data_IF_716440712640
#
_entry.id   IF_716440712640
#
_cell.length_a   1.000
_cell.length_b   1.000
_cell.length_c   1.000
_cell.angle_alpha   90.00
_cell.angle_beta   90.00
_cell.angle_gamma   90.00
#
_symmetry.space_group_name_H-M   'P 1'
#
loop_
_entity.id
_entity.type
_entity.pdbx_description
1 polymer ?
#
# COMPACT_ATOMS: atom_id res chain seq x y z
N UNK A 1 53.35 0.92 -46.74
CA UNK A 1 54.24 1.99 -46.68
C UNK A 1 53.32 3.37 -46.30
N UNK A 2 54.18 4.13 -45.43
CA UNK A 2 53.67 5.11 -44.35
C UNK A 2 52.47 6.25 -45.63
N UNK A 3 51.86 6.74 -44.65
CA UNK A 3 52.20 8.58 -44.44
C UNK A 3 52.08 9.08 -43.29
N UNK A 4 52.61 10.02 -42.88
CA UNK A 4 52.70 11.02 -42.07
C UNK A 4 51.89 11.24 -41.21
N UNK A 5 52.71 11.37 -40.09
CA UNK A 5 53.18 12.67 -39.20
C UNK A 5 52.44 13.77 -39.00
N UNK A 6 51.72 13.90 -37.71
CA UNK A 6 51.79 15.04 -36.69
C UNK A 6 52.25 16.46 -37.00
N UNK A 7 51.51 17.46 -36.66
CA UNK A 7 52.18 18.54 -35.86
C UNK A 7 50.62 19.22 -35.28
N UNK A 8 51.08 19.41 -34.10
CA UNK A 8 49.86 20.41 -33.34
C UNK A 8 50.37 21.44 -32.87
N UNK A 9 49.03 22.24 -32.95
CA UNK A 9 48.74 24.06 -32.90
C UNK A 9 48.20 24.60 -31.03
N UNK A 10 48.90 24.62 -30.07
CA UNK A 10 48.59 25.30 -28.94
C UNK A 10 47.45 26.06 -29.17
N UNK A 11 47.01 26.36 -27.85
CA UNK A 11 45.97 27.15 -27.43
C UNK A 11 45.84 28.65 -27.42
N UNK A 12 45.37 29.92 -27.48
CA UNK A 12 45.09 30.87 -27.00
C UNK A 12 44.08 31.75 -28.03
N UNK A 13 43.04 31.78 -26.90
CA UNK A 13 41.89 33.39 -27.18
C UNK A 13 41.42 33.23 -25.98
N UNK A 14 41.50 33.81 -24.68
CA UNK A 14 41.18 34.92 -23.95
C UNK A 14 39.70 34.89 -23.95
N UNK A 15 39.38 35.05 -22.78
CA UNK A 15 38.34 35.52 -21.58
C UNK A 15 37.84 36.85 -21.91
N UNK A 16 36.97 36.99 -22.33
CA UNK A 16 36.35 38.22 -21.97
C UNK A 16 35.01 38.81 -21.75
N UNK A 17 35.21 38.95 -20.24
CA UNK A 17 34.26 39.29 -19.44
C UNK A 17 33.38 40.65 -20.14
N UNK A 18 32.11 40.42 -20.01
CA UNK A 18 30.67 41.55 -19.94
C UNK A 18 29.68 41.14 -20.56
N UNK A 19 28.20 41.80 -19.82
CA UNK A 19 27.66 41.50 -18.74
C UNK A 19 26.14 40.82 -19.21
N UNK A 20 25.67 39.81 -18.45
CA UNK A 20 23.90 39.77 -17.72
C UNK A 20 23.19 39.76 -18.63
N UNK A 21 22.37 39.01 -19.13
CA UNK A 21 21.17 38.67 -19.50
C UNK A 21 20.62 37.58 -20.30
N UNK A 22 19.66 36.57 -19.50
CA UNK A 22 18.79 35.30 -19.44
C UNK A 22 17.62 35.40 -20.43
N UNK A 23 17.73 34.98 -21.29
CA UNK A 23 16.71 34.28 -22.46
C UNK A 23 15.28 35.00 -22.64
N UNK A 24 14.39 34.81 -23.84
CA UNK A 24 14.38 33.09 -24.26
C UNK A 24 14.13 32.66 -26.09
N UNK A 25 14.12 31.82 -25.82
CA UNK A 25 13.71 30.93 -27.11
C UNK A 25 12.52 31.19 -27.86
N UNK A 26 12.43 31.68 -29.10
CA UNK A 26 11.31 31.91 -29.90
C UNK A 26 10.44 30.29 -30.45
N UNK A 27 9.24 30.07 -29.47
CA UNK A 27 8.59 28.87 -29.58
C UNK A 27 7.60 28.83 -28.41
N UNK A 28 7.14 29.86 -27.97
CA UNK A 28 5.99 30.11 -27.28
C UNK A 28 4.97 31.30 -27.22
N UNK A 29 4.43 31.64 -28.75
CA UNK A 29 3.68 32.79 -28.64
C UNK A 29 1.91 32.39 -29.03
N UNK A 30 1.14 32.19 -28.06
CA UNK A 30 -0.38 33.36 -27.95
C UNK A 30 -0.88 32.34 -26.60
N UNK A 31 -1.22 34.18 -25.75
CA UNK A 31 -1.91 34.08 -24.83
C UNK A 31 -3.52 33.24 -25.21
N UNK A 32 -4.24 33.37 -24.79
CA UNK A 32 -4.74 33.32 -22.69
C UNK A 32 -6.09 32.88 -22.85
N UNK A 33 -6.72 31.51 -21.82
CA UNK A 33 -7.62 32.00 -20.82
C UNK A 33 -9.25 31.36 -21.49
N UNK A 34 -9.45 30.54 -21.04
CA UNK A 34 -10.47 30.02 -20.34
C UNK A 34 -11.58 29.30 -19.99
N UNK A 35 -12.12 28.59 -18.93
CA UNK A 35 -12.74 27.85 -18.44
C UNK A 35 -13.59 26.69 -19.00
N UNK A 36 -13.06 25.35 -18.05
CA UNK A 36 -14.36 24.59 -18.07
C UNK A 36 -14.50 23.26 -19.08
N UNK A 37 -14.28 22.20 -18.46
CA UNK A 37 -15.03 20.85 -18.81
C UNK A 37 -14.78 20.30 -20.43
N UNK A 38 -14.50 19.58 -20.45
CA UNK A 38 -14.35 18.38 -21.18
C UNK A 38 -13.24 17.26 -21.10
N UNK A 39 -13.33 15.64 -21.63
CA UNK A 39 -12.76 15.20 -22.75
C UNK A 39 -11.81 14.71 -22.49
N UNK A 40 -10.81 13.50 -21.52
CA UNK A 40 -9.96 13.14 -22.70
C UNK A 40 -9.90 12.39 -23.90
N UNK A 41 -9.99 12.41 -24.61
CA UNK A 41 -9.48 11.45 -26.01
C UNK A 41 -8.55 10.97 -26.06
N UNK A 42 -8.55 9.95 -25.77
CA UNK A 42 -7.13 8.70 -25.87
C UNK A 42 -6.94 8.82 -27.51
N UNK A 43 -5.90 9.44 -28.11
CA UNK A 43 -5.35 8.94 -29.48
C UNK A 43 -4.44 8.06 -29.58
N UNK A 44 -4.48 7.04 -29.99
CA UNK A 44 -3.07 6.05 -30.48
C UNK A 44 -2.14 6.32 -31.43
N UNK A 45 -1.27 6.40 -31.32
CA UNK A 45 0.01 6.17 -32.29
C UNK A 45 -0.01 6.53 -33.58
N UNK A 46 1.22 7.14 -34.12
CA UNK A 46 1.56 6.08 -34.75
C UNK A 46 3.61 5.96 -35.02
N UNK A 47 3.62 4.93 -35.10
CA UNK A 47 4.90 4.50 -35.10
C UNK A 47 5.65 4.92 -36.47
N UNK A 48 6.73 5.71 -35.83
CA UNK A 48 7.92 5.96 -36.95
C UNK A 48 9.28 6.63 -36.33
N UNK A 49 10.31 5.60 -36.18
CA UNK A 49 10.97 6.12 -35.82
C UNK A 49 12.44 6.84 -36.66
N UNK A 50 12.52 8.05 -36.68
CA UNK A 50 13.44 8.57 -37.56
C UNK A 50 14.89 7.86 -37.31
N UNK A 51 15.49 7.46 -38.59
CA UNK A 51 16.99 7.05 -38.90
C UNK A 51 17.39 7.98 -38.42
N UNK A 52 18.51 8.17 -37.85
CA UNK A 52 19.91 8.88 -37.67
C UNK A 52 20.74 9.44 -36.40
N UNK A 53 20.14 9.28 -35.51
CA UNK A 53 20.49 9.32 -34.17
C UNK A 53 21.35 8.24 -33.90
N UNK A 54 22.62 8.72 -33.20
CA UNK A 54 23.46 8.14 -32.48
C UNK A 54 23.04 8.09 -31.12
N UNK A 55 22.29 6.84 -30.55
CA UNK A 55 22.67 6.83 -29.04
C UNK A 55 23.69 7.52 -28.30
N UNK A 56 23.60 8.17 -27.47
CA UNK A 56 24.18 8.92 -26.76
C UNK A 56 24.29 8.17 -25.17
N UNK A 57 24.76 6.82 -25.42
CA UNK A 57 24.93 6.13 -24.28
C UNK A 57 25.57 7.25 -23.52
N UNK A 58 24.80 7.46 -22.40
CA UNK A 58 25.25 8.18 -21.38
C UNK A 58 25.13 6.64 -20.20
N UNK A 59 26.49 6.09 -20.66
CA UNK A 59 26.72 5.16 -19.61
C UNK A 59 26.86 5.85 -18.22
N UNK A 60 25.60 6.46 -16.94
CA UNK A 60 25.49 6.36 -15.70
C UNK A 60 26.22 5.45 -15.34
N UNK A 61 27.09 5.73 -14.40
CA UNK A 61 27.65 4.43 -13.58
C UNK A 61 26.99 4.02 -12.49
N UNK A 62 26.00 2.98 -12.72
CA UNK A 62 25.27 2.76 -11.38
C UNK A 62 26.53 2.10 -10.51
N UNK A 63 26.99 3.68 -9.10
CA UNK A 63 27.38 3.01 -8.10
C UNK A 63 26.43 1.91 -7.81
N UNK A 64 26.70 0.91 -7.82
CA UNK A 64 25.66 -0.30 -6.84
C UNK A 64 25.20 0.66 -5.75
N UNK A 65 23.79 0.15 -5.78
CA UNK A 65 23.19 1.37 -4.52
C UNK A 65 23.27 -0.26 -3.50
N UNK A 66 23.49 -0.25 -2.37
CA UNK A 66 22.92 -1.28 -1.25
C UNK A 66 22.64 -2.13 -1.89
N UNK A 67 23.00 -3.28 -2.00
CA UNK A 67 21.87 -4.35 -2.34
C UNK A 67 21.16 -4.52 -1.56
N UNK A 68 19.68 -4.53 -1.60
CA UNK A 68 18.59 -5.17 -0.93
C UNK A 68 18.97 -6.49 -0.41
N UNK A 69 19.04 -6.35 1.08
CA UNK A 69 19.57 -7.67 1.69
C UNK A 69 18.37 -8.94 1.24
N UNK A 70 18.92 -10.15 0.40
CA UNK A 70 17.71 -11.10 0.30
C UNK A 70 17.23 -11.06 1.78
N UNK A 71 16.12 -11.40 1.20
CA UNK A 71 14.87 -11.22 2.55
C UNK A 71 15.27 -12.84 2.73
N UNK A 72 15.96 -13.38 3.88
CA UNK A 72 16.01 -14.20 4.19
C UNK A 72 14.78 -14.53 5.21
N UNK A 73 14.40 -15.51 4.29
CA UNK A 73 12.53 -16.36 4.83
C UNK A 73 13.43 -17.19 6.22
N UNK A 74 13.34 -17.34 7.44
CA UNK A 74 13.68 -18.28 7.92
C UNK A 74 14.22 -18.47 9.43
N UNK A 75 14.67 -16.47 9.99
CA UNK A 75 15.19 -16.16 10.88
C UNK A 75 13.88 -16.13 11.99
N UNK A 76 14.21 -16.72 13.02
CA UNK A 76 13.25 -16.15 14.37
C UNK A 76 13.23 -14.73 14.38
N UNK A 77 12.05 -14.35 14.59
CA UNK A 77 11.70 -13.05 15.40
C UNK A 77 12.00 -12.66 16.49
N UNK A 78 13.21 -12.78 16.86
CA UNK A 78 13.93 -12.66 18.13
C UNK A 78 13.63 -11.14 19.07
N UNK A 79 13.47 -10.16 18.22
CA UNK A 79 13.69 -8.75 18.54
C UNK A 79 12.09 -7.95 18.88
N UNK A 80 10.65 -8.45 18.63
CA UNK A 80 9.87 -8.09 18.37
C UNK A 80 8.93 -8.82 19.28
N UNK A 81 7.92 -8.40 20.28
CA UNK A 81 7.57 -8.77 21.25
C UNK A 81 5.80 -9.44 20.72
N UNK A 82 5.74 -10.65 20.33
CA UNK A 82 4.42 -10.66 20.12
C UNK A 82 3.29 -11.53 21.20
N UNK A 83 1.98 -11.38 20.99
CA UNK A 83 0.75 -11.67 21.82
C UNK A 83 -0.04 -12.54 20.96
N UNK A 84 -0.33 -13.72 21.14
CA UNK A 84 -1.27 -14.31 20.65
C UNK A 84 -2.75 -14.21 21.08
N UNK A 85 -3.91 -13.34 20.23
CA UNK A 85 -4.93 -12.87 20.82
C UNK A 85 -5.96 -14.33 20.06
N UNK A 86 -6.24 -15.07 20.89
CA UNK A 86 -7.00 -15.98 20.58
C UNK A 86 -8.66 -15.86 20.38
N UNK A 87 -9.26 -15.70 19.61
CA UNK A 87 -10.84 -15.10 19.27
C UNK A 87 -11.92 -16.60 18.83
N UNK A 88 -11.48 -17.75 19.00
CA UNK A 88 -12.57 -19.01 18.26
C UNK A 88 -11.62 -20.31 19.20
N UNK A 89 -12.51 -20.98 18.82
CA UNK A 89 -12.10 -22.22 19.25
C UNK A 89 -12.36 -23.64 18.36
N UNK A 90 -11.94 -24.47 17.47
CA UNK A 90 -12.52 -25.10 16.31
C UNK A 90 -12.24 -26.75 16.85
N UNK A 91 -11.53 -27.11 17.85
CA UNK A 91 -11.57 -28.16 18.60
C UNK A 91 -10.77 -28.30 19.19
N UNK A 92 -10.93 -29.32 20.34
CA UNK A 92 -10.73 -29.07 21.85
C UNK A 92 -10.66 -30.51 21.86
N UNK A 93 -9.21 -30.98 22.30
CA UNK A 93 -8.81 -32.26 22.31
C UNK A 93 -9.68 -33.32 20.95
N UNK A 94 -9.96 -34.31 20.68
CA UNK A 94 -10.75 -35.22 20.20
C UNK A 94 -11.44 -34.38 19.41
N UNK A 95 -12.47 -33.58 20.09
CA UNK A 95 -13.96 -32.99 19.51
C UNK A 95 -13.34 -31.89 18.42
N UNK A 96 -14.14 -32.08 17.26
CA UNK A 96 -14.13 -31.40 16.48
C UNK A 96 -15.68 -30.17 16.84
N UNK A 97 -15.43 -28.95 16.51
CA UNK A 97 -16.35 -27.59 17.10
C UNK A 97 -16.75 -27.02 16.12
N UNK A 98 -16.47 -27.27 14.65
CA UNK A 98 -16.71 -26.25 13.51
C UNK A 98 -18.87 -26.35 13.48
N UNK A 99 -19.31 -27.71 13.47
CA UNK A 99 -20.93 -27.23 13.79
C UNK A 99 -21.15 -26.55 15.21
N UNK A 100 -20.71 -26.24 15.65
CA UNK A 100 -21.19 -25.96 17.02
C UNK A 100 -21.58 -24.40 17.10
N UNK A 101 -22.45 -23.65 17.58
CA UNK A 101 -22.88 -21.78 17.86
C UNK A 101 -21.50 -21.70 17.65
N UNK A 102 -21.46 -19.94 17.17
CA UNK A 102 -19.72 -19.53 18.15
C UNK A 102 -20.12 -19.22 19.36
N UNK A 103 -21.62 -18.80 19.91
CA UNK A 103 -21.47 -18.62 21.54
C UNK A 103 -20.90 -20.08 22.31
N UNK A 104 -21.04 -21.12 21.83
CA UNK A 104 -20.81 -22.51 22.65
C UNK A 104 -19.01 -22.45 22.54
N UNK A 105 -18.92 -22.32 21.43
CA UNK A 105 -17.25 -22.24 21.10
C UNK A 105 -16.36 -21.28 21.91
N UNK A 106 -17.09 -19.99 22.28
CA UNK A 106 -16.81 -18.73 22.70
C UNK A 106 -16.82 -19.49 24.22
N UNK A 107 -17.59 -19.57 24.49
CA UNK A 107 -18.01 -19.87 26.07
C UNK A 107 -16.73 -21.04 26.65
N UNK A 108 -16.42 -22.20 25.64
CA UNK A 108 -15.48 -23.27 25.42
C UNK A 108 -14.14 -22.60 25.53
N UNK A 109 -13.76 -21.39 24.56
CA UNK A 109 -12.55 -20.70 24.70
C UNK A 109 -11.82 -19.66 26.08
N UNK A 110 -13.22 -19.25 26.41
CA UNK A 110 -12.83 -18.48 27.85
C UNK A 110 -12.77 -19.40 28.92
N UNK A 111 -13.29 -20.22 29.07
CA UNK A 111 -12.73 -21.91 30.25
C UNK A 111 -11.71 -22.26 30.25
N UNK A 112 -10.37 -22.17 28.89
CA UNK A 112 -9.36 -22.69 28.71
C UNK A 112 -8.32 -21.94 29.74
N UNK A 113 -7.38 -22.33 30.27
CA UNK A 113 -6.50 -21.82 31.11
C UNK A 113 -5.36 -21.26 30.19
N UNK A 114 -5.17 -19.70 30.14
CA UNK A 114 -3.96 -19.38 29.45
C UNK A 114 -2.96 -19.35 30.53
N UNK A 115 -1.76 -20.02 29.86
CA UNK A 115 -0.76 -20.15 30.79
C UNK A 115 0.17 -19.03 30.98
N UNK A 116 0.58 -17.96 30.10
CA UNK A 116 0.85 -16.56 29.86
C UNK A 116 0.17 -15.58 29.75
N UNK A 117 -0.50 -15.01 30.37
CA UNK A 117 -1.76 -13.87 29.87
C UNK A 117 -1.00 -12.66 28.97
N UNK A 118 0.64 -12.72 29.16
CA UNK A 118 1.43 -11.81 28.43
C UNK A 118 1.84 -12.32 26.87
N UNK A 119 1.99 -13.65 26.63
CA UNK A 119 1.94 -14.27 25.76
C UNK A 119 0.81 -15.04 24.54
N UNK A 120 0.07 -15.20 25.63
CA UNK A 120 -1.72 -15.59 25.05
C UNK A 120 -2.48 -14.78 25.67
N UNK A 121 -4.17 -14.51 25.20
CA UNK A 121 -5.30 -14.11 25.46
C UNK A 121 -6.03 -14.00 25.08
N UNK A 122 -7.28 -14.51 25.78
CA UNK A 122 -8.78 -14.45 24.41
C UNK A 122 -8.86 -12.90 24.54
N UNK A 123 -9.20 -12.65 22.79
CA UNK A 123 -9.51 -11.63 22.29
C UNK A 123 -10.52 -11.10 23.30
N UNK A 124 -11.45 -9.61 23.58
CA UNK A 124 -12.37 -9.55 24.35
C UNK A 124 -13.90 -9.57 23.19
N UNK A 125 -14.46 -9.88 23.78
CA UNK A 125 -15.75 -9.77 23.17
C UNK A 125 -16.73 -9.08 24.14
N UNK A 126 -18.21 -8.49 23.48
CA UNK A 126 -18.54 -7.61 23.72
C UNK A 126 -20.22 -7.70 22.94
N UNK A 127 -21.28 -8.88 24.00
CA UNK A 127 -22.30 -9.26 24.08
C UNK A 127 -23.07 -8.24 23.22
N UNK A 128 -24.44 -8.30 23.16
CA UNK A 128 -25.21 -6.72 22.89
C UNK A 128 -26.15 -6.36 24.09
N UNK A 129 -26.36 -7.57 24.61
CA UNK A 129 -26.47 -7.37 26.53
C UNK A 129 -25.75 -6.87 27.46
N UNK A 130 -24.34 -7.40 27.17
CA UNK A 130 -23.05 -6.12 28.15
C UNK A 130 -23.28 -4.96 27.27
N UNK A 131 -23.04 -4.71 26.18
CA UNK A 131 -22.66 -2.95 25.55
C UNK A 131 -24.33 -2.46 26.15
N UNK A 132 -25.39 -2.64 26.46
CA UNK A 132 -26.34 -2.30 26.46
C UNK A 132 -26.39 -1.97 28.03
N UNK A 133 -26.12 -2.78 28.87
CA UNK A 133 -25.98 -2.80 30.30
C UNK A 133 -25.17 -1.30 30.72
N UNK A 134 -24.03 -1.28 29.94
CA UNK A 134 -23.33 0.06 30.30
C UNK A 134 -23.57 0.94 29.25
N UNK A 135 -24.67 1.40 28.76
CA UNK A 135 -25.34 2.11 27.79
C UNK A 135 -23.59 2.30 26.72
N UNK A 136 -23.18 1.76 26.45
CA UNK A 136 -22.33 1.71 25.10
C UNK A 136 -23.04 1.16 23.95
N UNK A 137 -22.83 2.15 22.72
CA UNK A 137 -23.68 1.88 21.55
C UNK A 137 -22.60 1.12 21.11
N UNK A 138 -22.56 0.53 19.84
CA UNK A 138 -21.73 -0.03 18.96
C UNK A 138 -20.87 1.22 18.33
N UNK A 139 -21.45 2.07 17.66
CA UNK A 139 -20.74 3.46 17.24
C UNK A 139 -19.13 3.48 18.91
N UNK A 140 -20.02 3.69 19.69
CA UNK A 140 -19.59 3.90 21.16
C UNK A 140 -17.93 2.92 21.34
N UNK A 141 -18.50 1.67 20.65
CA UNK A 141 -17.27 0.51 20.83
C UNK A 141 -16.49 0.94 20.05
N UNK A 142 -16.87 1.25 18.85
CA UNK A 142 -16.23 0.94 17.40
C UNK A 142 -14.91 2.65 17.85
N UNK A 143 -15.39 3.66 18.38
CA UNK A 143 -14.44 4.94 18.97
C UNK A 143 -13.13 4.31 20.08
N UNK A 144 -13.83 3.58 20.77
CA UNK A 144 -12.73 3.00 21.95
C UNK A 144 -11.87 1.76 20.80
N UNK A 145 -12.46 1.34 19.88
CA UNK A 145 -11.64 0.26 19.15
C UNK A 145 -10.34 1.38 18.85
N UNK A 146 -10.93 2.28 17.94
CA UNK A 146 -9.61 3.02 17.61
C UNK A 146 -8.81 3.58 18.02
N UNK A 147 -9.55 4.31 19.29
CA UNK A 147 -8.55 4.67 20.45
C UNK A 147 -7.55 4.22 20.81
N UNK A 148 -7.91 2.63 20.87
CA UNK A 148 -7.28 1.78 21.70
C UNK A 148 -5.46 1.40 19.96
N UNK A 149 -6.63 1.57 18.98
CA UNK A 149 -5.03 1.34 17.78
C UNK A 149 -5.59 0.13 16.89
N UNK A 150 -6.86 0.14 16.95
CA UNK A 150 -7.53 -1.09 16.68
C UNK A 150 -7.98 -0.75 15.25
N UNK A 151 -8.01 -1.34 13.98
CA UNK A 151 -8.57 -1.41 12.77
C UNK A 151 -10.20 -1.26 12.69
N UNK A 152 -10.98 -1.74 13.77
CA UNK A 152 -12.33 -1.47 14.07
C UNK A 152 -12.57 -2.85 14.47
N UNK A 153 -14.35 -3.18 14.40
CA UNK A 153 -14.52 -4.37 14.78
C UNK A 153 -15.36 -5.63 14.10
N UNK A 154 -15.17 -6.93 14.33
CA UNK A 154 -15.47 -7.91 14.10
C UNK A 154 -17.19 -8.66 14.79
N UNK A 155 -17.98 -8.03 14.44
CA UNK A 155 -19.14 -8.52 14.07
C UNK A 155 -19.37 -10.19 14.29
N UNK A 156 -19.93 -10.88 14.96
CA UNK A 156 -20.20 -12.29 14.63
C UNK A 156 -21.44 -12.78 15.21
N UNK A 157 -22.32 -13.80 14.46
CA UNK A 157 -23.57 -13.88 14.89
C UNK A 157 -23.25 -15.13 15.46
N UNK A 158 -24.05 -14.80 16.82
CA UNK A 158 -23.93 -16.26 17.85
C UNK A 158 -24.05 -17.62 17.60
N UNK A 159 -25.23 -17.72 16.73
CA UNK A 159 -25.77 -19.01 16.02
C UNK A 159 -24.61 -19.83 14.81
N UNK A 160 -23.62 -18.77 14.36
CA UNK A 160 -23.32 -19.12 13.29
C UNK A 160 -22.24 -20.07 13.96
N UNK A 161 -22.28 -21.73 12.87
CA UNK A 161 -21.36 -22.37 12.45
C UNK A 161 -20.12 -22.08 11.90
N UNK A 162 -18.89 -22.64 12.04
CA UNK A 162 -17.63 -22.20 11.42
C UNK A 162 -17.53 -22.96 9.62
N UNK A 163 -17.66 -22.44 8.83
CA UNK A 163 -17.82 -22.47 7.35
C UNK A 163 -16.27 -22.31 7.15
N UNK A 164 -15.11 -23.89 6.68
CA UNK A 164 -13.92 -22.98 6.53
C UNK A 164 -14.00 -22.99 5.07
N UNK A 165 -12.95 -22.22 4.66
CA UNK A 165 -13.14 -21.59 2.87
C UNK A 165 -14.04 -20.78 2.44
N UNK A 166 -14.96 -20.64 3.62
CA UNK A 166 -15.99 -20.13 2.73
C UNK A 166 -16.41 -18.58 3.62
N UNK A 167 -16.38 -17.63 2.71
CA UNK A 167 -17.19 -16.03 3.41
C UNK A 167 -18.43 -16.36 3.15
N UNK A 168 -19.08 -16.50 4.52
CA UNK A 168 -20.38 -16.02 5.28
C UNK A 168 -20.67 -14.75 5.45
N UNK A 169 -22.17 -14.71 5.64
CA UNK A 169 -22.49 -13.03 6.53
C UNK A 169 -22.35 -13.28 8.02
N UNK A 170 -21.74 -14.18 8.25
CA UNK A 170 -21.88 -14.49 10.09
C UNK A 170 -20.99 -13.48 10.72
N UNK A 171 -20.34 -13.52 9.97
CA UNK A 171 -18.57 -12.95 10.48
C UNK A 171 -18.72 -11.40 9.79
N UNK A 172 -18.73 -10.06 10.72
CA UNK A 172 -18.69 -8.85 9.29
C UNK A 172 -17.93 -8.25 9.62
N UNK A 173 -16.69 -7.74 9.42
CA UNK A 173 -15.71 -6.89 9.38
C UNK A 173 -15.98 -6.01 9.16
N UNK A 174 -16.04 -4.61 10.28
CA UNK A 174 -16.39 -3.40 10.46
C UNK A 174 -15.19 -2.54 10.69
N UNK A 175 -14.26 -2.00 9.35
CA UNK A 175 -13.05 -1.53 9.90
C UNK A 175 -13.39 0.17 9.35
N UNK A 176 -12.76 0.76 9.95
CA UNK A 176 -12.76 2.31 9.94
C UNK A 176 -11.77 2.70 8.53
N UNK A 177 -12.92 3.52 7.70
CA UNK A 177 -12.09 3.60 6.41
C UNK A 177 -11.59 5.34 6.30
N UNK A 178 -10.31 5.43 6.56
CA UNK A 178 -10.12 6.93 6.18
C UNK A 178 -9.97 7.07 4.33
N UNK A 179 -10.90 8.05 4.45
CA UNK A 179 -10.91 8.50 2.53
C UNK A 179 -9.67 9.89 2.78
N UNK A 180 -8.97 10.30 1.74
CA UNK A 180 -7.87 10.76 0.92
C UNK A 180 -7.90 11.16 -0.05
N UNK A 181 -8.05 12.20 -0.70
CA UNK A 181 -7.98 12.79 -2.14
C UNK A 181 -6.34 12.42 -2.29
N UNK A 182 -6.24 11.92 -3.79
CA UNK A 182 -5.26 11.75 -3.94
C UNK A 182 -4.97 11.88 -5.34
N UNK A 183 -3.84 12.48 -5.86
CA UNK A 183 -3.68 12.19 -7.34
C UNK A 183 -2.97 11.15 -8.44
N UNK A 184 -3.35 10.91 -8.72
CA UNK A 184 -2.97 9.65 -9.85
C UNK A 184 -1.56 10.21 -10.47
N UNK A 185 -0.69 9.74 -10.30
CA UNK A 185 0.55 10.00 -11.13
C UNK A 185 1.58 8.92 -12.09
N UNK A 186 0.82 7.18 -12.38
CA UNK A 186 0.95 6.34 -13.42
C UNK A 186 0.42 5.17 -12.47
N UNK A 187 0.43 4.20 -13.33
CA UNK A 187 -0.03 3.00 -14.04
C UNK A 187 0.63 1.83 -13.85
N UNK A 188 0.67 0.70 -13.09
CA UNK A 188 1.11 -0.61 -13.71
C UNK A 188 -0.03 -1.53 -14.78
N UNK A 189 0.83 -2.61 -15.67
CA UNK A 189 -0.54 -3.08 -16.44
C UNK A 189 -0.88 -4.02 -15.22
N UNK A 190 -2.37 -4.61 -15.64
CA UNK A 190 -2.83 -6.15 -14.99
C UNK A 190 -2.05 -6.97 -15.49
N UNK A 191 -2.16 -7.64 -14.47
CA UNK A 191 -1.79 -9.36 -14.59
C UNK A 191 -2.67 -10.82 -14.41
N UNK A 192 -2.66 -11.89 -14.74
CA UNK A 192 -3.75 -12.62 -14.89
C UNK A 192 -4.66 -11.97 -15.23
N UNK A 193 -5.96 -12.11 -14.33
CA UNK A 193 -7.89 -12.10 -15.09
C UNK A 193 -7.81 -10.34 -15.11
N UNK A 194 -6.40 -9.80 -14.97
CA UNK A 194 -6.64 -8.33 -15.16
C UNK A 194 -5.57 -7.48 -16.27
N UNK A 195 -5.28 -8.99 -16.79
CA UNK A 195 -4.64 -8.54 -18.27
C UNK A 195 -5.17 -8.11 -19.40
N UNK A 196 -4.58 -6.99 -20.22
CA UNK A 196 -5.21 -6.03 -20.82
C UNK A 196 -5.62 -4.92 -19.93
N UNK A 197 -5.90 -4.37 -18.53
CA UNK A 197 -6.25 -3.57 -17.90
C UNK A 197 -5.16 -2.95 -16.98
N UNK A 198 -5.66 -2.11 -16.09
CA UNK A 198 -4.83 -1.63 -15.07
C UNK A 198 -4.68 -2.64 -14.51
N UNK A 199 -3.90 -2.61 -13.34
CA UNK A 199 -3.12 -3.64 -12.18
C UNK A 199 -2.90 -3.14 -11.09
N UNK A 200 -2.52 -1.87 -11.16
CA UNK A 200 -2.37 -1.03 -10.00
C UNK A 200 -2.06 0.77 -10.46
N UNK A 201 -2.20 1.38 -9.33
CA UNK A 201 -2.03 2.91 -9.41
C UNK A 201 -1.10 3.46 -8.72
N UNK A 202 0.05 3.96 -9.49
CA UNK A 202 0.67 5.19 -8.51
C UNK A 202 0.01 6.16 -8.13
N UNK A 203 -0.02 6.29 -6.37
CA UNK A 203 -0.61 7.72 -6.13
C UNK A 203 0.30 9.10 -5.09
N UNK A 204 0.00 10.33 -5.57
CA UNK A 204 0.51 11.25 -4.78
C UNK A 204 -0.73 11.95 -3.82
N UNK A 205 -0.20 11.69 -2.26
CA UNK A 205 -1.12 12.40 -1.63
C UNK A 205 -0.39 14.04 -1.32
N UNK A 206 -1.15 15.17 -1.01
CA UNK A 206 -0.80 15.82 -0.83
C UNK A 206 -0.37 16.22 0.64
N UNK A 207 0.56 16.61 1.00
CA UNK A 207 1.05 16.70 2.22
C UNK A 207 0.43 18.03 3.20
N UNK A 208 -1.04 17.30 3.62
CA UNK A 208 -1.40 17.96 4.80
C UNK A 208 -1.25 17.28 6.32
N UNK A 209 -1.07 18.33 7.16
CA UNK A 209 -1.08 18.07 8.39
C UNK A 209 -2.35 17.54 8.84
N UNK A 210 -2.60 16.24 9.88
CA UNK A 210 -3.91 15.79 10.29
C UNK A 210 -4.84 16.78 10.94
N UNK A 211 -5.97 17.12 10.71
CA UNK A 211 -6.71 18.29 10.94
C UNK A 211 -7.54 17.03 12.36
#
# INVERSE_FOLDING_TARGET
>A
GSPRTARPCSPTAEATTSPTSSRPCPACSRRAWMAGRRCWTVRSSPTTRPAGWTSCCCRSGAAAGPSTPARVRGGRFEDVAVRFLAFDVLQLGDAVLLDEPYERRRQLLTELAMPDPHRIAVAPAYPFESLAADRITPQGLLERAVRDGHEGLIAKRLGARYTPGRRTDAWLKHPVTHTQEVIVCGWRPGQGRLAGTVGGLLLMARGGSPA
#
